data_IF_630707419903
#
_entry.id   IF_630707419903
#
_cell.length_a   1.000
_cell.length_b   1.000
_cell.length_c   1.000
_cell.angle_alpha   90.00
_cell.angle_beta   90.00
_cell.angle_gamma   90.00
#
_symmetry.space_group_name_H-M   'P 1'
#
loop_
_entity.id
_entity.type
_entity.pdbx_description
1 polymer ?
#
# COMPACT_ATOMS: atom_id res chain seq x y z
N UNK A 1 -39.27 11.78 4.94
CA UNK A 1 -38.49 11.53 3.48
C UNK A 1 -37.95 12.51 2.89
N UNK A 2 -36.49 12.40 2.35
CA UNK A 2 -35.89 13.22 0.98
C UNK A 2 -37.37 13.39 0.16
N UNK A 3 -36.59 14.59 -0.54
CA UNK A 3 -37.55 15.04 -1.64
C UNK A 3 -36.49 15.56 -2.62
N UNK A 4 -36.87 14.97 -4.21
CA UNK A 4 -36.12 15.17 -5.13
C UNK A 4 -36.48 16.68 -5.54
N UNK A 5 -36.17 17.77 -5.42
CA UNK A 5 -36.55 18.89 -6.11
C UNK A 5 -36.24 19.26 -7.86
N UNK A 6 -35.26 18.96 -8.59
CA UNK A 6 -34.90 18.87 -9.44
C UNK A 6 -34.53 17.41 -10.05
N UNK A 7 -34.55 17.12 -10.96
CA UNK A 7 -33.81 15.59 -11.53
C UNK A 7 -33.01 15.51 -12.69
N UNK A 8 -31.69 15.76 -12.44
CA UNK A 8 -31.09 16.50 -14.00
C UNK A 8 -31.27 15.32 -14.56
N UNK A 9 -30.28 16.10 -15.91
CA UNK A 9 -30.46 14.89 -16.79
C UNK A 9 -29.56 13.57 -17.04
N UNK A 10 -29.96 12.53 -16.30
CA UNK A 10 -29.38 11.28 -16.25
C UNK A 10 -29.65 10.43 -18.18
N UNK A 11 -29.73 10.84 -18.85
CA UNK A 11 -29.96 10.13 -19.95
C UNK A 11 -28.87 11.12 -20.82
N UNK A 12 -28.45 10.44 -21.76
CA UNK A 12 -26.55 11.07 -22.58
C UNK A 12 -25.72 12.08 -22.18
N UNK A 13 -25.69 12.02 -21.11
CA UNK A 13 -24.11 12.61 -20.36
C UNK A 13 -23.39 12.55 -21.25
N UNK A 14 -22.71 13.54 -21.51
CA UNK A 14 -21.86 13.80 -22.08
C UNK A 14 -20.32 14.03 -20.85
N UNK A 15 -19.46 12.80 -21.17
CA UNK A 15 -18.07 12.60 -20.25
C UNK A 15 -17.12 12.74 -21.27
N UNK A 16 -16.07 13.13 -20.66
CA UNK A 16 -14.26 12.95 -21.30
C UNK A 16 -13.40 12.32 -20.25
N UNK A 17 -13.09 11.13 -20.34
CA UNK A 17 -12.47 10.09 -19.87
C UNK A 17 -11.52 9.71 -20.83
N UNK A 18 -10.25 9.33 -20.75
CA UNK A 18 -9.66 8.95 -21.63
C UNK A 18 -8.89 7.64 -21.34
N UNK A 19 -9.02 6.68 -22.43
CA UNK A 19 -8.35 5.51 -22.01
C UNK A 19 -7.31 5.36 -22.45
N UNK A 20 -6.23 4.99 -21.24
CA UNK A 20 -4.31 5.21 -21.36
C UNK A 20 -4.48 3.56 -21.34
N UNK A 21 -3.55 3.68 -22.85
CA UNK A 21 -2.88 2.27 -23.36
C UNK A 21 -1.89 1.90 -22.32
N UNK A 22 -1.29 0.74 -22.07
CA UNK A 22 -0.31 0.30 -21.17
C UNK A 22 0.91 0.76 -21.79
N UNK A 23 1.69 0.97 -21.36
CA UNK A 23 2.91 1.73 -21.67
C UNK A 23 4.15 0.41 -21.75
N UNK A 24 5.13 0.49 -22.70
CA UNK A 24 6.35 -0.67 -22.49
C UNK A 24 6.87 -0.03 -20.98
N UNK A 25 6.99 0.60 -20.56
CA UNK A 25 8.13 0.91 -19.46
C UNK A 25 7.02 0.40 -18.34
N UNK A 26 5.57 0.78 -18.27
CA UNK A 26 4.81 0.10 -17.59
C UNK A 26 4.94 -1.61 -17.16
N UNK A 27 5.27 -2.59 -18.29
CA UNK A 27 5.90 -3.80 -18.43
C UNK A 27 7.31 -4.13 -17.95
N UNK A 28 8.10 -2.89 -18.52
CA UNK A 28 9.85 -2.97 -18.04
C UNK A 28 9.98 -3.01 -16.64
N UNK A 29 8.81 -1.93 -15.64
CA UNK A 29 8.93 -1.84 -14.47
C UNK A 29 8.52 -3.32 -13.37
N UNK A 30 7.25 -3.35 -13.86
CA UNK A 30 6.63 -4.59 -13.17
C UNK A 30 7.87 -6.28 -13.12
N UNK A 31 8.43 -5.50 -14.50
CA UNK A 31 9.93 -7.33 -15.10
C UNK A 31 10.81 -6.98 -13.58
N UNK A 32 11.00 -5.37 -13.99
CA UNK A 32 12.61 -5.22 -12.71
C UNK A 32 11.73 -5.59 -10.97
N UNK A 33 10.60 -4.81 -10.99
CA UNK A 33 10.04 -5.68 -9.59
C UNK A 33 9.99 -7.26 -9.15
N UNK A 34 10.07 -8.20 -10.50
CA UNK A 34 9.94 -9.60 -10.54
C UNK A 34 11.27 -10.22 -10.32
N UNK A 35 11.90 -9.37 -11.09
CA UNK A 35 13.58 -9.47 -10.82
C UNK A 35 14.12 -9.20 -9.72
N UNK A 36 13.98 -8.35 -9.19
CA UNK A 36 14.03 -7.66 -7.83
C UNK A 36 13.87 -8.48 -6.47
N UNK A 37 12.40 -9.05 -7.13
CA UNK A 37 11.96 -10.00 -5.44
C UNK A 37 12.42 -11.26 -5.55
N UNK A 38 12.96 -11.50 -6.96
CA UNK A 38 13.49 -12.96 -7.35
C UNK A 38 15.22 -13.09 -7.16
N UNK A 39 15.51 -12.07 -6.56
CA UNK A 39 17.13 -12.00 -6.18
C UNK A 39 17.75 -12.66 -5.11
N UNK A 40 18.46 -13.63 -5.77
CA UNK A 40 19.14 -14.51 -4.24
C UNK A 40 20.19 -14.01 -3.87
N UNK A 41 20.89 -14.25 -2.68
CA UNK A 41 21.86 -13.66 -2.24
C UNK A 41 22.96 -15.16 -1.88
N UNK A 42 24.25 -14.54 -2.64
CA UNK A 42 25.48 -15.17 -2.57
C UNK A 42 26.21 -14.77 -2.02
N UNK A 43 27.21 -15.80 -1.83
CA UNK A 43 28.15 -15.34 -0.49
C UNK A 43 29.43 -14.51 -1.51
N UNK A 44 29.51 -13.28 -1.28
CA UNK A 44 30.95 -13.01 -1.94
C UNK A 44 31.69 -12.69 -1.75
N UNK A 45 32.31 -12.79 -3.10
CA UNK A 45 33.82 -13.07 -3.15
C UNK A 45 34.83 -11.55 -2.87
N UNK A 46 35.39 -11.97 -1.70
CA UNK A 46 35.77 -10.68 -1.15
C UNK A 46 35.89 -11.18 0.49
N UNK A 47 36.86 -10.39 0.85
CA UNK A 47 36.85 -10.26 2.85
C UNK A 47 36.36 -8.45 3.18
N UNK A 48 36.00 -7.45 2.37
CA UNK A 48 35.58 -5.98 2.58
C UNK A 48 34.52 -5.88 2.57
N UNK A 49 34.02 -5.03 3.22
CA UNK A 49 32.36 -4.44 3.50
C UNK A 49 32.49 -3.34 2.08
N UNK A 50 31.85 -3.35 1.19
CA UNK A 50 31.63 -2.28 0.51
C UNK A 50 29.66 -2.22 0.06
N UNK A 51 29.62 -0.88 -0.34
CA UNK A 51 27.99 -0.53 -0.62
C UNK A 51 27.57 -1.15 -1.40
N UNK A 52 26.14 -1.67 -0.60
CA UNK A 52 25.25 -2.58 -1.73
C UNK A 52 25.29 -4.08 -0.74
N UNK A 53 26.40 -4.51 -0.40
CA UNK A 53 26.49 -5.81 0.28
C UNK A 53 25.60 -6.20 1.56
N UNK A 54 25.35 -7.26 1.67
CA UNK A 54 24.60 -8.01 2.85
C UNK A 54 25.95 -8.24 3.54
N UNK A 55 26.20 -7.50 4.72
CA UNK A 55 26.39 -7.73 6.11
C UNK A 55 26.18 -8.69 6.89
N UNK A 56 26.34 -10.17 7.35
CA UNK A 56 25.87 -10.86 8.35
C UNK A 56 27.12 -10.24 9.88
N UNK A 57 25.99 -9.76 10.63
CA UNK A 57 27.10 -8.81 11.61
C UNK A 57 26.27 -9.31 13.09
N UNK A 58 27.15 -9.47 14.00
CA UNK A 58 26.45 -8.82 15.83
C UNK A 58 26.97 -8.04 16.13
N UNK A 59 26.35 -7.22 17.05
CA UNK A 59 26.13 -5.42 17.30
C UNK A 59 25.53 -5.69 18.85
N UNK A 60 27.09 -4.39 19.54
CA UNK A 60 26.24 -3.98 20.80
C UNK A 60 26.27 -2.81 20.79
N UNK A 61 25.01 -2.30 21.31
CA UNK A 61 25.68 -0.98 21.17
C UNK A 61 25.55 -0.57 23.03
N UNK A 62 26.79 0.78 23.11
CA UNK A 62 26.77 0.80 24.47
C UNK A 62 26.11 2.11 24.56
N UNK A 63 25.90 3.20 25.73
CA UNK A 63 25.78 4.23 26.14
C UNK A 63 26.37 4.53 27.58
N UNK A 64 27.43 5.20 27.69
CA UNK A 64 28.32 5.09 28.80
C UNK A 64 29.47 3.86 29.46
N UNK A 65 29.61 3.19 28.19
CA UNK A 65 29.75 1.55 28.66
C UNK A 65 29.03 0.74 28.99
N UNK A 66 27.56 1.00 29.03
CA UNK A 66 25.91 0.02 29.32
C UNK A 66 25.68 -0.28 28.10
N UNK A 67 24.94 -1.17 27.88
CA UNK A 67 24.67 -2.00 26.87
C UNK A 67 22.70 -1.35 27.06
N UNK A 68 22.60 -0.65 26.09
CA UNK A 68 20.84 -0.60 26.39
C UNK A 68 19.77 -1.60 25.48
N UNK A 69 19.20 -1.26 26.03
CA UNK A 69 17.96 -2.47 25.39
C UNK A 69 17.19 -2.22 23.97
N UNK A 70 17.46 -3.45 23.10
CA UNK A 70 17.33 -2.95 21.33
C UNK A 70 18.17 -2.30 20.75
N UNK A 71 19.33 -2.34 21.26
CA UNK A 71 21.16 -2.06 20.73
C UNK A 71 21.87 -3.37 20.87
N UNK A 72 21.23 -4.55 20.60
CA UNK A 72 22.22 -6.28 20.34
C UNK A 72 20.91 -6.77 19.57
N UNK A 73 22.47 -6.98 18.74
CA UNK A 73 21.42 -8.03 17.93
C UNK A 73 22.83 -8.97 17.18
N UNK A 74 22.20 -10.35 16.86
CA UNK A 74 23.53 -11.30 16.58
C UNK A 74 23.03 -11.97 15.02
N UNK A 75 23.78 -12.27 14.60
CA UNK A 75 23.01 -12.87 12.42
C UNK A 75 22.34 -12.32 12.27
N UNK A 76 22.47 -10.39 12.54
CA UNK A 76 21.90 -9.80 11.76
C UNK A 76 22.01 -9.52 10.20
N UNK A 77 21.53 -9.63 9.38
CA UNK A 77 21.69 -9.19 7.52
C UNK A 77 21.45 -7.83 7.63
N UNK A 78 22.63 -7.18 7.53
CA UNK A 78 22.46 -5.61 7.25
C UNK A 78 22.69 -5.29 5.67
N UNK A 79 21.77 -4.97 5.17
CA UNK A 79 22.34 -4.11 3.72
C UNK A 79 22.97 -2.66 3.61
N UNK A 80 24.18 -2.76 3.49
CA UNK A 80 24.99 -1.71 3.42
C UNK A 80 24.51 -0.56 2.20
N UNK A 81 24.44 0.86 3.13
CA UNK A 81 23.84 2.09 2.52
C UNK A 81 22.18 1.30 2.67
N UNK A 82 21.38 0.93 2.55
CA UNK A 82 20.14 1.22 2.95
C UNK A 82 19.11 1.73 3.63
N UNK A 83 20.30 2.45 4.65
CA UNK A 83 19.92 3.50 5.77
C UNK A 83 18.70 3.11 6.70
N UNK A 84 18.97 2.18 7.25
CA UNK A 84 18.12 0.84 8.40
C UNK A 84 18.33 0.76 9.32
N UNK A 85 19.79 1.22 9.65
CA UNK A 85 20.09 1.71 10.83
C UNK A 85 20.91 3.41 11.10
N UNK A 86 20.61 4.00 12.20
CA UNK A 86 20.84 5.41 12.20
C UNK A 86 22.65 5.66 11.70
N UNK A 87 22.18 7.22 11.14
CA UNK A 87 22.75 7.76 9.98
C UNK A 87 24.40 7.65 10.42
N UNK A 88 25.49 7.01 9.68
CA UNK A 88 27.01 6.94 10.43
C UNK A 88 26.97 5.42 10.45
N UNK A 89 26.11 4.74 10.63
CA UNK A 89 26.32 3.01 11.07
C UNK A 89 27.14 2.52 10.19
N UNK A 90 26.55 2.45 8.82
CA UNK A 90 26.38 1.70 7.36
C UNK A 90 27.81 2.33 7.02
N UNK A 91 27.77 3.46 7.13
CA UNK A 91 28.61 4.56 5.96
C UNK A 91 30.29 3.55 6.87
N UNK A 92 30.32 3.74 8.48
CA UNK A 92 31.50 3.07 8.87
C UNK A 92 32.24 2.30 9.10
N UNK A 93 30.76 1.18 8.54
CA UNK A 93 31.12 -0.51 8.57
C UNK A 93 32.64 -0.65 7.03
N UNK A 94 31.65 0.19 6.16
CA UNK A 94 32.65 0.35 4.59
C UNK A 94 33.63 0.18 5.02
N UNK A 95 34.84 -0.88 4.40
CA UNK A 95 36.02 -1.37 4.87
C UNK A 95 36.64 -2.18 5.86
N UNK A 96 35.65 -2.26 6.44
CA UNK A 96 35.93 -3.73 7.80
C UNK A 96 35.42 -4.91 6.68
N UNK A 97 36.59 -5.56 6.98
CA UNK A 97 36.91 -6.91 6.84
C UNK A 97 36.29 -8.19 7.63
N UNK A 98 35.74 -9.16 6.70
CA UNK A 98 35.17 -10.39 7.66
C UNK A 98 36.07 -10.61 8.72
N UNK A 99 35.11 -11.24 9.81
CA UNK A 99 35.53 -11.08 11.22
C UNK A 99 36.36 -9.93 11.52
N UNK A 100 35.91 -8.64 11.85
CA UNK A 100 36.83 -7.92 11.94
C UNK A 100 35.51 -7.13 12.92
N UNK A 101 36.30 -6.55 14.41
CA UNK A 101 35.56 -6.35 15.17
C UNK A 101 36.01 -4.74 15.16
N UNK A 102 34.92 -3.57 15.07
CA UNK A 102 34.95 -2.32 15.05
C UNK A 102 34.14 -1.50 16.56
N UNK A 103 34.95 -0.43 16.92
CA UNK A 103 33.53 0.03 17.67
C UNK A 103 33.35 1.69 16.76
N UNK A 104 31.85 1.55 16.43
CA UNK A 104 31.20 2.57 15.69
C UNK A 104 30.77 3.88 16.95
N UNK A 105 31.29 5.33 16.58
CA UNK A 105 31.08 5.94 17.41
C UNK A 105 29.63 7.09 16.51
N UNK A 106 28.76 6.94 17.31
CA UNK A 106 27.37 7.47 16.37
C UNK A 106 26.61 8.70 17.00
N UNK A 107 25.59 9.28 16.82
CA UNK A 107 24.70 10.03 18.02
C UNK A 107 23.13 9.56 17.25
N UNK A 108 22.26 9.45 17.94
CA UNK A 108 21.00 8.89 17.61
C UNK A 108 20.40 10.44 17.25
N UNK A 109 19.53 10.29 16.39
CA UNK A 109 18.73 11.57 15.90
C UNK A 109 18.28 12.21 17.04
N UNK A 110 18.15 13.41 17.11
CA UNK A 110 17.29 14.45 17.93
C UNK A 110 15.53 13.96 18.12
N UNK A 111 15.45 13.17 16.97
CA UNK A 111 13.78 13.19 16.89
C UNK A 111 13.54 11.01 16.82
N UNK A 112 14.45 10.33 17.61
CA UNK A 112 14.54 9.32 17.57
C UNK A 112 13.46 9.00 18.59
N UNK A 113 12.42 7.99 18.43
CA UNK A 113 11.30 7.53 19.13
C UNK A 113 11.76 6.96 20.49
N UNK A 114 12.94 6.82 20.91
CA UNK A 114 13.21 6.66 22.06
C UNK A 114 14.29 7.97 22.98
N UNK A 115 13.28 8.30 23.84
CA UNK A 115 13.46 9.66 24.23
C UNK A 115 14.74 9.54 25.23
N UNK A 116 15.33 8.87 25.40
CA UNK A 116 16.53 8.62 26.44
C UNK A 116 17.55 8.54 25.71
N UNK A 117 17.31 8.08 24.14
CA UNK A 117 18.09 8.17 23.38
C UNK A 117 18.56 9.03 22.03
N UNK A 118 17.36 9.81 22.31
CA UNK A 118 17.55 11.31 21.32
C UNK A 118 18.68 11.97 21.30
N UNK A 119 19.01 12.29 20.95
CA UNK A 119 20.32 13.27 20.34
C UNK A 119 21.80 12.98 21.32
N UNK A 120 21.47 11.13 21.63
CA UNK A 120 22.75 10.90 22.74
C UNK A 120 23.88 10.38 21.85
N UNK A 121 24.89 10.57 22.28
CA UNK A 121 26.32 9.66 21.86
C UNK A 121 26.08 8.15 22.07
N UNK A 122 26.63 7.39 21.33
CA UNK A 122 26.46 5.24 21.66
C UNK A 122 27.75 5.36 20.79
N UNK A 123 28.29 4.09 21.37
CA UNK A 123 29.05 3.24 20.75
C UNK A 123 28.50 1.94 20.73
N UNK A 124 28.92 1.53 19.10
CA UNK A 124 28.58 0.08 18.59
C UNK A 124 29.45 -0.73 18.39
N UNK A 125 29.70 -1.93 19.36
CA UNK A 125 30.60 -2.53 18.92
C UNK A 125 30.04 -3.17 17.80
N UNK A 126 30.77 -3.84 17.02
CA UNK A 126 30.51 -4.38 15.62
C UNK A 126 30.95 -4.95 15.10
N UNK A 127 30.72 -6.64 14.67
CA UNK A 127 31.83 -8.00 14.05
C UNK A 127 30.79 -8.08 12.71
N UNK A 128 31.51 -7.74 11.55
CA UNK A 128 31.45 -8.59 10.78
C UNK A 128 31.76 -9.99 10.69
N UNK A 129 30.32 -10.84 10.23
CA UNK A 129 30.23 -12.69 10.57
C UNK A 129 30.86 -12.58 8.62
N UNK A 130 30.31 -12.50 7.89
CA UNK A 130 29.83 -12.96 6.48
C UNK A 130 29.38 -11.99 5.63
N UNK A 131 30.19 -11.69 4.66
CA UNK A 131 29.29 -10.26 3.29
C UNK A 131 28.71 -11.89 2.56
N UNK A 132 27.40 -11.04 1.97
CA UNK A 132 26.62 -11.61 0.45
C UNK A 132 26.41 -10.53 -0.24
N UNK A 133 26.33 -10.95 -1.26
CA UNK A 133 25.74 -9.84 -2.59
C UNK A 133 24.47 -10.43 -2.77
N UNK A 134 23.88 -9.45 -3.72
CA UNK A 134 22.58 -9.52 -4.09
C UNK A 134 23.05 -10.10 -5.31
N UNK A 135 22.34 -10.86 -6.17
CA UNK A 135 22.50 -11.42 -7.28
C UNK A 135 21.52 -11.18 -8.05
N UNK A 136 21.19 -10.43 -8.43
CA UNK A 136 19.98 -10.21 -9.61
C UNK A 136 19.47 -11.27 -10.57
N UNK A 137 18.32 -11.46 -10.25
CA UNK A 137 17.94 -12.26 -11.59
C UNK A 137 17.97 -12.04 -12.95
N UNK A 138 18.76 -12.80 -13.67
CA UNK A 138 18.45 -12.64 -15.17
C UNK A 138 17.36 -12.39 -15.86
N UNK A 139 16.82 -11.61 -16.73
CA UNK A 139 15.38 -11.96 -17.54
C UNK A 139 16.14 -12.69 -18.78
N UNK A 140 15.70 -14.12 -18.60
CA UNK A 140 16.02 -15.16 -19.71
C UNK A 140 14.69 -16.24 -19.24
N UNK A 141 14.44 -17.31 -20.33
CA UNK A 141 13.08 -18.27 -20.45
C UNK A 141 13.80 -19.05 -19.25
N UNK A 142 15.09 -19.65 -18.82
CA UNK A 142 14.83 -20.22 -17.73
C UNK A 142 14.59 -19.50 -16.66
N UNK A 143 15.00 -18.16 -16.05
CA UNK A 143 14.26 -17.34 -15.18
C UNK A 143 12.86 -17.35 -14.96
N UNK A 144 12.21 -17.30 -16.27
CA UNK A 144 10.64 -16.96 -16.74
C UNK A 144 9.95 -19.04 -16.32
N UNK A 145 10.63 -19.73 -16.69
CA UNK A 145 10.03 -21.06 -16.64
C UNK A 145 10.18 -21.36 -15.09
N UNK A 146 11.38 -20.86 -14.35
CA UNK A 146 11.66 -21.04 -13.36
C UNK A 146 10.34 -20.45 -12.21
N UNK A 147 9.59 -19.61 -12.23
CA UNK A 147 8.68 -18.42 -11.69
C UNK A 147 7.02 -19.79 -11.52
N UNK A 148 7.30 -20.51 -12.62
CA UNK A 148 5.96 -22.20 -12.03
C UNK A 148 4.88 -21.58 -12.37
N UNK A 149 4.65 -20.28 -13.35
CA UNK A 149 3.55 -20.26 -13.54
C UNK A 149 3.06 -20.97 -14.69
N UNK A 150 2.04 -21.34 -15.36
CA UNK A 150 1.97 -22.54 -15.92
C UNK A 150 1.53 -21.36 -17.58
N UNK A 151 1.65 -22.26 -18.41
CA UNK A 151 1.60 -21.47 -19.92
C UNK A 151 2.69 -20.72 -20.14
N UNK A 152 3.40 -19.85 -19.22
CA UNK A 152 4.27 -19.09 -19.35
C UNK A 152 5.99 -19.51 -19.09
N UNK A 153 6.49 -18.96 -20.27
CA UNK A 153 7.92 -19.99 -20.58
C UNK A 153 9.28 -19.37 -20.76
N UNK A 154 8.37 -18.28 -21.74
CA UNK A 154 9.35 -17.12 -22.43
C UNK A 154 9.26 -16.17 -21.72
N UNK A 155 10.32 -15.10 -21.84
CA UNK A 155 10.25 -13.69 -21.54
C UNK A 155 9.22 -13.02 -22.25
N UNK A 156 8.92 -13.60 -23.64
CA UNK A 156 7.76 -13.16 -24.78
C UNK A 156 6.64 -13.36 -23.98
N UNK A 157 5.96 -14.43 -23.55
CA UNK A 157 5.06 -15.09 -22.75
C UNK A 157 4.80 -14.30 -21.17
N UNK A 158 6.03 -13.95 -20.80
CA UNK A 158 6.20 -13.07 -19.53
C UNK A 158 4.97 -11.48 -20.18
N UNK A 159 5.87 -11.16 -20.95
CA UNK A 159 5.62 -9.51 -21.18
C UNK A 159 4.44 -9.78 -21.41
N UNK A 160 3.74 -10.67 -22.55
CA UNK A 160 2.84 -10.62 -22.66
C UNK A 160 1.69 -10.54 -21.54
N UNK A 161 1.51 -11.67 -20.73
CA UNK A 161 0.87 -11.68 -19.30
C UNK A 161 0.80 -10.24 -18.42
N UNK A 162 1.86 -10.03 -18.42
CA UNK A 162 2.31 -8.23 -17.61
C UNK A 162 1.46 -7.86 -18.39
N UNK A 163 1.05 -7.40 -19.41
CA UNK A 163 0.53 -6.14 -20.62
C UNK A 163 -0.90 -6.81 -20.29
N UNK A 164 -1.47 -7.93 -20.48
CA UNK A 164 -3.20 -8.29 -20.18
C UNK A 164 -3.04 -8.09 -19.00
N UNK A 165 -2.65 -8.34 -17.85
CA UNK A 165 -3.02 -7.77 -16.43
C UNK A 165 -2.99 -6.45 -16.08
N UNK A 166 -2.26 -5.28 -16.47
CA UNK A 166 -1.88 -3.80 -16.83
C UNK A 166 -2.95 -3.74 -17.67
N UNK A 167 -3.67 -3.78 -18.50
CA UNK A 167 -4.65 -3.84 -19.70
C UNK A 167 -5.76 -4.03 -18.65
N UNK A 168 -6.12 -5.20 -17.88
CA UNK A 168 -7.21 -5.19 -17.20
C UNK A 168 -7.64 -4.24 -16.20
N UNK A 169 -6.18 -3.96 -15.59
CA UNK A 169 -6.11 -2.85 -14.52
C UNK A 169 -6.86 -1.43 -15.40
N UNK A 170 -6.11 -1.39 -16.31
CA UNK A 170 -6.69 0.18 -17.02
C UNK A 170 -7.98 0.40 -17.26
N UNK A 171 -8.54 -0.80 -17.79
CA UNK A 171 -9.85 -0.82 -17.91
C UNK A 171 -10.91 -0.93 -17.02
N UNK A 172 -10.45 -1.64 -15.90
CA UNK A 172 -11.31 -1.27 -14.29
C UNK A 172 -10.96 0.12 -14.22
N UNK A 173 -10.20 0.83 -14.51
CA UNK A 173 -9.91 2.08 -13.91
C UNK A 173 -10.89 3.20 -14.81
N UNK A 174 -10.32 3.16 -15.80
CA UNK A 174 -11.34 4.18 -16.76
C UNK A 174 -12.64 4.00 -16.74
N UNK A 175 -13.61 2.71 -16.72
CA UNK A 175 -14.62 2.22 -16.30
C UNK A 175 -15.08 2.62 -14.88
N UNK A 176 -14.65 2.56 -14.12
CA UNK A 176 -14.82 3.30 -12.53
C UNK A 176 -14.40 4.98 -12.42
N UNK A 177 -13.52 5.76 -13.53
CA UNK A 177 -13.39 6.70 -13.75
C UNK A 177 -14.84 7.39 -14.83
N UNK A 178 -14.87 6.35 -15.55
CA UNK A 178 -16.70 7.05 -16.05
C UNK A 178 -17.38 6.96 -15.76
N UNK A 179 -17.50 6.11 -14.31
CA UNK A 179 -18.96 5.96 -13.65
C UNK A 179 -18.78 7.05 -12.80
N UNK A 180 -17.51 7.38 -12.10
CA UNK A 180 -17.42 8.50 -11.52
C UNK A 180 -18.22 9.64 -11.88
N UNK A 181 -17.27 9.87 -13.44
CA UNK A 181 -17.79 11.29 -13.44
C UNK A 181 -19.16 11.36 -14.25
N UNK A 182 -19.87 10.35 -14.77
CA UNK A 182 -21.07 10.58 -15.04
C UNK A 182 -22.09 10.66 -13.82
N UNK A 183 -21.71 10.04 -12.68
CA UNK A 183 -22.53 10.19 -11.72
C UNK A 183 -21.98 11.91 -10.97
N UNK A 184 -20.80 12.42 -11.07
CA UNK A 184 -20.56 13.56 -10.44
C UNK A 184 -21.13 14.72 -11.12
N UNK A 185 -21.76 14.38 -12.64
CA UNK A 185 -22.23 15.15 -13.35
C UNK A 185 -23.93 15.47 -13.12
N UNK A 186 -24.52 14.37 -13.16
CA UNK A 186 -25.49 13.94 -13.00
C UNK A 186 -26.12 14.76 -11.02
N UNK A 187 -25.45 14.28 -10.20
CA UNK A 187 -25.39 15.11 -9.57
C UNK A 187 -25.46 16.03 -9.03
N UNK A 188 -24.45 17.42 -9.60
CA UNK A 188 -24.15 18.31 -9.92
C UNK A 188 -25.27 18.69 -10.51
N UNK A 189 -26.08 18.23 -11.81
CA UNK A 189 -27.59 18.98 -12.24
C UNK A 189 -28.32 18.52 -11.62
N UNK A 190 -28.79 18.20 -10.39
CA UNK A 190 -29.85 17.26 -9.43
C UNK A 190 -29.55 18.28 -8.14
N UNK A 191 -30.93 18.52 -7.81
CA UNK A 191 -31.81 19.04 -6.75
C UNK A 191 -32.59 18.23 -5.69
N UNK A 192 -31.64 17.74 -4.22
CA UNK A 192 -32.19 17.09 -3.51
C UNK A 192 -32.21 17.54 -1.76
N UNK A 193 -33.87 17.57 -1.56
CA UNK A 193 -33.47 18.29 0.03
C UNK A 193 -33.53 16.89 0.74
N UNK A 194 -32.45 17.17 1.66
CA UNK A 194 -32.34 15.24 2.17
C UNK A 194 -32.71 15.67 3.62
N UNK A 195 -33.63 14.55 4.20
CA UNK A 195 -34.18 13.77 5.31
C UNK A 195 -32.63 14.12 6.13
N UNK A 196 -32.64 14.46 7.54
CA UNK A 196 -31.77 13.98 8.48
C UNK A 196 -31.54 12.46 8.35
N UNK A 197 -32.75 12.21 8.72
CA UNK A 197 -32.77 10.48 8.68
C UNK A 197 -32.03 9.92 7.69
N UNK A 198 -32.12 10.43 6.49
CA UNK A 198 -31.87 9.85 5.41
C UNK A 198 -30.08 9.72 5.51
N UNK A 199 -29.74 10.78 6.06
CA UNK A 199 -28.39 10.83 6.19
C UNK A 199 -27.81 9.84 7.10
N UNK A 200 -28.42 9.57 8.32
CA UNK A 200 -28.23 8.85 9.20
C UNK A 200 -28.14 7.55 8.94
N UNK A 201 -28.96 7.11 8.23
CA UNK A 201 -29.13 5.74 7.88
C UNK A 201 -28.03 5.65 6.43
N UNK A 202 -28.21 5.97 5.93
CA UNK A 202 -26.47 6.00 4.68
C UNK A 202 -25.52 6.06 5.59
N UNK A 203 -24.98 6.63 7.02
CA UNK A 203 -23.72 6.74 7.89
C UNK A 203 -24.10 5.87 8.53
N UNK A 204 -25.10 5.05 8.89
CA UNK A 204 -24.69 3.64 9.56
C UNK A 204 -24.50 2.37 8.61
N UNK A 205 -25.35 2.67 7.38
CA UNK A 205 -24.99 1.61 6.69
C UNK A 205 -23.20 1.86 6.26
N UNK A 206 -22.77 2.57 5.95
CA UNK A 206 -21.57 2.81 5.95
C UNK A 206 -20.54 2.55 7.27
N UNK A 207 -20.84 3.10 8.01
CA UNK A 207 -20.48 2.41 9.51
C UNK A 207 -19.87 1.03 9.52
N UNK A 208 -21.04 0.46 9.56
CA UNK A 208 -21.84 -1.20 9.01
C UNK A 208 -20.70 -1.83 8.52
N UNK A 209 -20.67 -1.56 6.77
CA UNK A 209 -19.70 -1.64 5.92
C UNK A 209 -18.30 -1.70 6.76
N UNK A 210 -17.71 -0.53 6.90
CA UNK A 210 -16.23 0.05 7.61
C UNK A 210 -16.15 -1.46 8.53
N UNK A 211 -16.96 -1.70 9.71
CA UNK A 211 -16.62 -2.42 10.30
C UNK A 211 -16.81 -4.30 10.33
N UNK A 212 -17.58 -4.36 9.20
CA UNK A 212 -17.50 -5.50 8.63
C UNK A 212 -16.22 -6.43 8.25
N UNK A 213 -15.97 -4.97 7.06
CA UNK A 213 -14.39 -5.22 6.26
C UNK A 213 -12.94 -5.18 7.00
N UNK A 214 -13.05 -4.32 8.25
CA UNK A 214 -12.33 -4.47 9.47
C UNK A 214 -11.97 -5.70 10.24
N UNK A 215 -12.95 -6.57 10.25
CA UNK A 215 -13.44 -7.99 11.09
C UNK A 215 -12.96 -8.68 10.43
N UNK A 216 -13.61 -8.68 9.04
CA UNK A 216 -12.65 -10.07 7.81
C UNK A 216 -11.09 -9.80 8.31
N UNK A 217 -10.61 -8.90 8.67
CA UNK A 217 -9.47 -8.58 8.70
C UNK A 217 -8.58 -8.63 10.12
N UNK A 218 -9.64 -9.31 10.61
CA UNK A 218 -8.99 -9.19 12.04
C UNK A 218 -9.10 -8.51 12.84
N UNK A 219 -9.39 -7.02 12.60
CA UNK A 219 -9.68 -6.44 13.51
C UNK A 219 -10.82 -5.28 13.92
N UNK A 220 -10.82 -5.07 15.26
CA UNK A 220 -12.63 -4.78 15.80
C UNK A 220 -12.08 -3.34 15.81
N UNK A 221 -13.04 -2.52 15.54
CA UNK A 221 -14.12 -1.49 15.29
C UNK A 221 -13.22 -0.25 16.43
N UNK A 222 -13.46 -0.86 17.39
CA UNK A 222 -13.09 -0.15 19.08
C UNK A 222 -11.37 -0.30 18.83
N UNK A 223 -10.82 -1.16 18.29
CA UNK A 223 -9.27 -1.46 18.29
C UNK A 223 -9.23 -0.22 17.31
N UNK A 224 -9.52 -0.42 16.68
CA UNK A 224 -9.15 0.59 15.33
C UNK A 224 -9.41 2.40 15.75
N UNK A 225 -10.18 2.38 16.95
CA UNK A 225 -10.44 3.79 17.14
C UNK A 225 -9.68 4.03 18.57
N UNK A 226 -9.16 2.81 19.12
CA UNK A 226 -7.96 3.21 20.29
C UNK A 226 -6.60 3.54 19.59
N UNK A 227 -6.28 2.93 18.41
CA UNK A 227 -5.33 3.27 17.88
C UNK A 227 -4.93 4.54 17.26
N UNK A 228 -6.14 4.77 16.64
CA UNK A 228 -6.50 6.50 15.56
C UNK A 228 -6.58 7.61 16.59
N UNK A 229 -6.82 6.69 17.81
CA UNK A 229 -6.86 7.98 19.15
C UNK A 229 -8.50 8.96 18.76
N UNK A 230 -9.36 8.14 17.64
CA UNK A 230 -10.91 8.44 17.33
C UNK A 230 -11.21 8.14 18.53
N UNK A 231 -12.64 8.83 18.56
CA UNK A 231 -13.97 8.32 18.61
C UNK A 231 -14.72 7.95 17.90
N UNK A 232 -16.37 7.61 17.98
CA UNK A 232 -16.81 7.21 17.28
C UNK A 232 -17.63 8.46 16.34
N UNK A 233 -17.88 9.43 17.45
CA UNK A 233 -18.57 10.54 17.33
C UNK A 233 -17.82 11.12 15.91
N UNK A 234 -16.17 11.14 16.12
CA UNK A 234 -15.91 12.01 15.08
C UNK A 234 -15.50 11.27 13.71
N UNK A 235 -15.36 9.79 13.93
CA UNK A 235 -15.27 9.21 12.52
C UNK A 235 -16.28 9.18 12.20
N UNK A 236 -18.00 9.58 12.58
CA UNK A 236 -19.07 9.33 12.39
C UNK A 236 -19.16 11.10 11.49
N UNK A 237 -19.01 12.30 12.34
CA UNK A 237 -18.77 13.39 11.48
C UNK A 237 -17.99 13.27 10.33
N UNK A 238 -16.53 12.56 10.38
CA UNK A 238 -16.35 12.56 8.94
C UNK A 238 -16.34 11.75 7.98
N UNK A 239 -17.03 10.65 8.46
CA UNK A 239 -18.18 10.17 7.45
C UNK A 239 -19.20 10.59 6.94
N UNK A 240 -19.94 11.83 7.08
CA UNK A 240 -20.95 12.31 6.80
C UNK A 240 -21.22 12.89 5.98
N UNK A 241 -20.08 13.57 5.28
CA UNK A 241 -20.27 14.52 3.76
C UNK A 241 -20.17 13.04 3.15
N UNK A 242 -19.57 11.77 2.95
CA UNK A 242 -19.51 10.79 1.85
C UNK A 242 -21.52 10.15 2.28
N UNK A 243 -21.71 9.58 3.46
CA UNK A 243 -23.26 9.39 3.89
C UNK A 243 -24.15 10.44 3.32
N UNK A 244 -24.10 12.10 2.73
CA UNK A 244 -24.68 12.53 2.64
C UNK A 244 -24.97 12.84 1.18
N UNK A 245 -23.52 12.38 0.04
CA UNK A 245 -23.79 12.02 -1.27
C UNK A 245 -24.40 10.72 -1.38
N UNK A 246 -24.37 9.99 -0.56
CA UNK A 246 -24.82 8.40 -0.90
C UNK A 246 -26.31 8.42 -0.83
N UNK A 247 -27.10 9.33 0.81
CA UNK A 247 -28.10 10.27 0.39
C UNK A 247 -28.90 10.73 -0.76
N UNK A 248 -27.92 11.50 -0.93
CA UNK A 248 -28.27 11.70 -2.52
C UNK A 248 -28.62 10.97 -3.44
N UNK A 249 -27.58 10.32 -3.46
CA UNK A 249 -27.80 9.25 -5.36
C UNK A 249 -29.02 8.65 -4.97
N UNK A 250 -29.07 8.26 -3.51
CA UNK A 250 -30.34 7.27 -3.50
C UNK A 250 -31.23 7.54 -3.86
N UNK A 251 -31.32 8.82 -3.26
CA UNK A 251 -32.62 9.41 -3.33
C UNK A 251 -33.43 9.96 -5.19
N UNK A 252 -32.04 10.08 -5.53
CA UNK A 252 -31.98 10.44 -6.75
C UNK A 252 -32.38 8.69 -7.97
N UNK A 253 -31.71 8.25 -7.54
CA UNK A 253 -31.87 6.51 -8.14
C UNK A 253 -33.32 6.34 -7.98
N UNK A 254 -34.37 6.55 -6.63
CA UNK A 254 -35.65 5.93 -6.58
C UNK A 254 -36.29 6.38 -7.40
N UNK A 255 -35.89 8.00 -7.47
CA UNK A 255 -36.76 9.06 -8.33
C UNK A 255 -36.51 8.77 -9.91
N UNK A 256 -35.61 8.08 -10.17
CA UNK A 256 -35.73 7.57 -11.74
C UNK A 256 -36.00 6.34 -11.76
N UNK A 257 -36.12 5.21 -11.00
CA UNK A 257 -37.13 3.86 -10.78
C UNK A 257 -38.32 4.13 -11.29
N UNK A 258 -39.01 5.31 -10.02
CA UNK A 258 -39.89 6.01 -10.50
C UNK A 258 -40.88 6.34 -11.70
N UNK A 259 -40.33 7.22 -12.14
CA UNK A 259 -39.77 7.83 -13.18
C UNK A 259 -39.98 6.89 -14.40
N UNK A 260 -39.09 6.26 -14.51
CA UNK A 260 -39.08 4.79 -15.51
C UNK A 260 -39.96 4.06 -15.57
N UNK A 261 -40.80 3.43 -14.51
CA UNK A 261 -41.32 2.45 -14.18
C UNK A 261 -40.25 1.06 -14.44
N UNK A 262 -39.10 1.47 -13.67
CA UNK A 262 -38.47 0.17 -13.41
C UNK A 262 -38.67 -0.93 -12.40
N UNK A 263 -39.20 -2.17 -12.89
CA UNK A 263 -39.72 -3.68 -12.23
C UNK A 263 -38.32 -4.60 -11.94
N UNK A 264 -38.18 -4.56 -10.60
CA UNK A 264 -37.16 -5.71 -10.59
C UNK A 264 -37.30 -7.24 -10.65
N UNK A 265 -37.74 -8.53 -11.24
CA UNK A 265 -38.36 -9.52 -11.31
C UNK A 265 -37.70 -10.58 -10.37
N UNK A 266 -38.97 -10.83 -9.16
CA UNK A 266 -37.95 -11.71 -8.37
C UNK A 266 -37.48 -12.82 -8.75
N UNK A 267 -37.24 -13.31 -10.12
CA UNK A 267 -36.15 -14.13 -10.68
C UNK A 267 -34.75 -13.56 -10.54
N UNK A 268 -34.74 -12.65 -11.01
CA UNK A 268 -33.36 -11.68 -11.30
C UNK A 268 -32.90 -11.14 -9.51
N UNK A 269 -33.48 -11.34 -8.15
CA UNK A 269 -33.09 -11.15 -7.20
C UNK A 269 -32.83 -12.32 -6.05
N UNK A 270 -33.07 -13.61 -7.20
CA UNK A 270 -32.22 -15.21 -6.41
C UNK A 270 -31.30 -15.41 -7.18
N UNK A 271 -31.01 -14.75 -7.93
CA UNK A 271 -29.47 -15.31 -8.72
C UNK A 271 -28.60 -14.22 -8.00
N UNK A 272 -28.35 -13.09 -7.45
CA UNK A 272 -27.32 -12.67 -6.13
C UNK A 272 -27.10 -13.20 -5.15
#
# INVERSE_FOLDING_TARGET
>A
MSKVIKLGNYKGIEFKVEKVPVSNEEVEQQIQMILAQSSQTEEKDGDTVENGDIATIDFVGLKDDVAFEGGTGNDYDLEIGSGSFIPGFEEQMIGMKVNETRDLNLTFPENYQAEDLAGQDVVFKVTVKKLSVKKEAELNDDFVEGLGVPEIKTVEDLKAYINEGLQQQHDQQYEAQKENTIFDAFMADSEVELDDDAIDEALDRQMSYMANQMMAQGIQLDQYLQMTGMDEEKLREQMKPSATQQAKLEALIDEIIAVENIVVSEEVLEEQ
#
